data_IF_748589549572
#
_entry.id   IF_748589549572
#
_cell.length_a   1.000
_cell.length_b   1.000
_cell.length_c   1.000
_cell.angle_alpha   90.00
_cell.angle_beta   90.00
_cell.angle_gamma   90.00
#
_symmetry.space_group_name_H-M   'P 1'
#
loop_
_entity.id
_entity.type
_entity.pdbx_description
1 polymer ?
#
# COMPACT_ATOMS: atom_id res chain seq x y z
N UNK A 1 -25.88 -22.99 11.51
CA UNK A 1 -25.76 -21.66 11.73
C UNK A 1 -25.03 -20.72 10.79
N UNK A 2 -25.60 -19.87 9.79
CA UNK A 2 -24.72 -19.23 8.91
C UNK A 2 -24.21 -18.07 9.61
N UNK A 3 -22.89 -17.81 9.62
CA UNK A 3 -22.70 -16.31 10.74
C UNK A 3 -22.79 -15.36 9.25
N UNK A 4 -23.13 -14.53 8.91
CA UNK A 4 -23.16 -13.18 7.86
C UNK A 4 -21.51 -13.38 8.00
N UNK A 5 -20.40 -13.19 6.89
CA UNK A 5 -19.31 -13.00 7.10
C UNK A 5 -18.94 -12.07 7.50
N UNK A 6 -19.64 -10.70 7.60
CA UNK A 6 -20.18 -9.50 8.16
C UNK A 6 -20.09 -8.80 9.46
N UNK A 7 -20.47 -10.17 10.53
CA UNK A 7 -20.83 -10.12 11.63
C UNK A 7 -19.63 -9.92 12.23
N UNK A 8 -18.92 -8.88 12.53
CA UNK A 8 -17.45 -8.80 14.11
C UNK A 8 -17.06 -7.52 13.25
N UNK A 9 -17.11 -6.49 14.52
CA UNK A 9 -16.44 -4.88 14.65
C UNK A 9 -15.25 -4.63 13.72
N UNK A 10 -14.58 -5.38 12.80
CA UNK A 10 -13.42 -5.10 11.96
C UNK A 10 -13.22 -6.43 11.12
N UNK A 11 -14.02 -6.21 10.15
CA UNK A 11 -14.42 -7.13 8.96
C UNK A 11 -14.13 -8.65 8.77
N UNK A 12 -14.63 -9.29 9.96
CA UNK A 12 -14.76 -10.65 9.72
C UNK A 12 -14.54 -11.45 10.37
N UNK A 13 -14.75 -12.66 11.18
CA UNK A 13 -13.82 -12.91 12.06
C UNK A 13 -12.93 -14.22 11.92
N UNK A 14 -12.43 -14.45 10.30
CA UNK A 14 -11.39 -14.77 10.16
C UNK A 14 -9.99 -14.17 9.60
N UNK A 15 -11.07 -12.79 8.95
CA UNK A 15 -9.87 -12.23 8.41
C UNK A 15 -8.71 -11.38 8.98
N UNK A 16 -9.00 -11.26 10.05
CA UNK A 16 -8.68 -10.23 10.89
C UNK A 16 -7.13 -11.18 11.84
N UNK A 17 -7.26 -12.60 11.79
CA UNK A 17 -6.15 -12.95 11.59
C UNK A 17 -5.00 -13.23 10.57
N UNK A 18 -5.45 -13.34 9.48
CA UNK A 18 -4.65 -13.29 8.70
C UNK A 18 -3.88 -12.15 8.39
N UNK A 19 -4.62 -10.70 8.24
CA UNK A 19 -4.18 -9.65 8.68
C UNK A 19 -3.36 -9.47 9.17
N UNK A 20 -3.05 -10.06 10.61
CA UNK A 20 -2.02 -9.98 11.76
C UNK A 20 -1.00 -10.81 11.56
N UNK A 21 -1.30 -12.55 10.79
CA UNK A 21 -0.39 -13.17 10.12
C UNK A 21 0.95 -12.24 9.08
N UNK A 22 0.33 -11.98 8.53
CA UNK A 22 1.15 -10.70 7.23
C UNK A 22 1.89 -9.78 7.76
N UNK A 23 0.91 -9.11 9.12
CA UNK A 23 1.61 -8.16 9.47
C UNK A 23 2.83 -8.04 10.61
N UNK A 24 2.84 -9.62 11.34
CA UNK A 24 3.93 -10.19 12.25
C UNK A 24 5.26 -10.85 10.73
N UNK A 25 4.74 -11.49 9.94
CA UNK A 25 5.66 -11.45 8.66
C UNK A 25 6.22 -10.16 7.68
N UNK A 26 5.42 -9.35 7.82
CA UNK A 26 6.26 -8.05 7.27
C UNK A 26 7.01 -7.16 8.60
N UNK A 27 6.81 -7.22 9.57
CA UNK A 27 7.72 -6.85 10.33
C UNK A 27 9.17 -8.14 10.74
N UNK A 28 8.42 -9.18 10.56
CA UNK A 28 10.10 -9.83 10.44
C UNK A 28 10.60 -9.74 9.74
N UNK A 29 9.99 -9.57 8.14
CA UNK A 29 11.27 -9.02 6.70
C UNK A 29 11.70 -7.94 7.28
N UNK A 30 11.00 -6.70 7.71
CA UNK A 30 12.07 -6.02 8.17
C UNK A 30 13.10 -5.53 8.97
N UNK A 31 12.96 -6.73 10.21
CA UNK A 31 13.78 -7.20 11.13
C UNK A 31 15.20 -7.78 10.89
N UNK A 32 14.81 -8.24 9.29
CA UNK A 32 16.15 -9.10 8.93
C UNK A 32 16.55 -8.40 7.32
N UNK A 33 16.09 -7.31 7.50
CA UNK A 33 16.53 -5.99 6.61
C UNK A 33 16.14 -6.77 5.43
N UNK A 34 15.41 -7.55 4.87
CA UNK A 34 15.47 -8.23 3.34
C UNK A 34 14.40 -7.10 2.42
N UNK A 35 13.91 -6.03 3.17
CA UNK A 35 13.13 -5.31 2.81
C UNK A 35 12.92 -3.85 3.22
N UNK A 36 12.79 -2.55 2.65
CA UNK A 36 13.21 -1.09 3.26
C UNK A 36 11.45 -0.71 3.46
N UNK A 37 12.01 -0.01 4.91
CA UNK A 37 10.62 0.39 5.45
C UNK A 37 9.87 1.78 4.75
N UNK A 38 10.81 2.18 4.03
CA UNK A 38 10.18 3.44 2.77
C UNK A 38 8.69 2.95 1.90
N UNK A 39 8.55 1.81 1.21
CA UNK A 39 7.65 1.25 0.64
C UNK A 39 6.40 0.46 1.62
N UNK A 40 6.14 0.29 2.56
CA UNK A 40 5.24 -0.24 3.11
C UNK A 40 5.18 1.02 4.04
N UNK A 41 5.78 1.56 4.54
CA UNK A 41 5.01 2.96 5.54
C UNK A 41 4.63 3.87 4.43
N UNK A 42 5.26 4.00 3.57
CA UNK A 42 4.43 5.10 2.86
C UNK A 42 3.24 4.63 1.93
N UNK A 43 3.42 3.06 1.29
CA UNK A 43 1.75 2.96 1.26
C UNK A 43 0.44 2.68 1.65
N UNK A 44 0.78 2.53 3.30
CA UNK A 44 -0.33 2.50 4.64
C UNK A 44 -0.63 3.89 5.00
N UNK A 45 0.50 4.50 5.09
CA UNK A 45 0.01 6.08 5.35
C UNK A 45 -0.88 7.25 4.08
N UNK A 46 -0.35 6.73 3.25
CA UNK A 46 -1.18 7.36 1.93
C UNK A 46 -2.36 6.62 1.52
N UNK A 47 -2.52 5.25 1.86
CA UNK A 47 -4.09 4.69 2.18
C UNK A 47 -4.31 5.04 2.97
N UNK A 48 -4.10 5.18 4.40
CA UNK A 48 -4.75 5.52 5.43
C UNK A 48 -5.22 6.79 4.87
N UNK A 49 -4.65 8.25 4.72
CA UNK A 49 -4.65 9.66 4.23
C UNK A 49 -5.85 9.53 3.82
N UNK A 50 -5.57 8.73 2.58
CA UNK A 50 -7.18 9.03 1.57
C UNK A 50 -8.04 8.57 1.70
N UNK A 51 -8.35 6.99 2.74
CA UNK A 51 -9.40 6.85 3.27
C UNK A 51 -10.19 7.43 4.25
N UNK A 52 -9.18 7.97 5.12
CA UNK A 52 -9.54 9.23 5.87
C UNK A 52 -10.33 10.27 5.60
N UNK A 53 -9.54 11.01 4.94
CA UNK A 53 -10.37 11.63 3.60
C UNK A 53 -11.61 12.19 3.14
N UNK A 54 -11.43 10.65 2.77
CA UNK A 54 -12.44 9.97 1.31
C UNK A 54 -13.67 9.83 2.75
N UNK A 55 -13.20 9.65 3.64
CA UNK A 55 -14.58 9.39 4.81
C UNK A 55 -15.00 10.54 5.83
N UNK A 56 -14.13 11.52 5.88
CA UNK A 56 -14.55 13.09 6.29
C UNK A 56 -15.00 13.37 5.29
N UNK A 57 -15.01 13.32 3.97
CA UNK A 57 -16.35 14.55 2.47
C UNK A 57 -17.40 13.57 2.55
N UNK A 58 -17.66 11.93 2.88
CA UNK A 58 -18.90 11.18 2.57
C UNK A 58 -18.87 9.62 3.65
N UNK A 59 -19.06 10.35 4.64
CA UNK A 59 -19.17 9.51 5.68
C UNK A 59 -20.16 8.34 5.27
N UNK A 60 -21.31 8.19 4.91
CA UNK A 60 -22.64 7.59 4.62
C UNK A 60 -21.86 6.30 3.37
N UNK A 61 -20.84 6.50 2.48
CA UNK A 61 -20.82 5.83 1.16
C UNK A 61 -19.26 5.60 0.91
N UNK A 62 -18.54 5.80 1.89
CA UNK A 62 -17.00 5.12 1.97
C UNK A 62 -17.00 4.27 2.87
N UNK A 63 -16.60 2.82 3.61
CA UNK A 63 -16.07 2.61 4.28
C UNK A 63 -15.14 3.18 5.33
N UNK A 64 -14.45 2.60 6.48
CA UNK A 64 -13.99 3.53 7.71
C UNK A 64 -12.11 2.99 7.16
N UNK A 65 -11.68 3.89 7.46
CA UNK A 65 -10.30 3.78 6.98
C UNK A 65 -9.59 2.20 7.63
N UNK A 66 -10.07 1.81 8.86
CA UNK A 66 -9.91 0.35 9.26
C UNK A 66 -10.23 -0.46 8.70
N UNK A 67 -11.14 -0.41 7.82
CA UNK A 67 -11.92 -1.75 6.77
C UNK A 67 -10.71 -1.69 5.55
N UNK A 68 -10.26 -0.12 4.98
CA UNK A 68 -9.61 -0.13 3.71
C UNK A 68 -8.12 -0.78 4.70
N UNK A 69 -6.98 -0.48 5.39
CA UNK A 69 -6.13 -1.33 6.26
C UNK A 69 -6.44 -2.53 6.39
N UNK A 70 -7.09 -3.42 6.87
CA UNK A 70 -7.41 -4.42 7.70
C UNK A 70 -8.67 -5.26 6.77
N UNK A 71 -8.79 -4.69 5.69
CA UNK A 71 -9.65 -5.66 4.37
C UNK A 71 -8.91 -6.13 3.04
N UNK A 72 -9.20 -7.02 2.79
CA UNK A 72 -8.48 -7.48 1.37
C UNK A 72 -7.15 -7.81 1.59
N UNK A 73 -6.38 -7.68 0.28
CA UNK A 73 -5.04 -8.12 0.26
C UNK A 73 -4.21 -7.00 0.66
N UNK A 74 -4.04 -5.91 1.58
CA UNK A 74 -3.69 -4.62 1.39
C UNK A 74 -2.78 -4.86 2.32
N UNK A 75 -2.14 -5.59 3.40
CA UNK A 75 -1.02 -5.83 4.21
C UNK A 75 -0.04 -6.93 3.39
N UNK A 76 -0.92 -7.80 3.23
CA UNK A 76 0.06 -8.53 1.83
C UNK A 76 0.21 -7.83 0.90
N UNK A 77 0.01 -7.22 -0.22
CA UNK A 77 0.47 -6.21 -0.95
C UNK A 77 1.50 -5.05 -0.65
N UNK A 78 1.13 -4.51 0.69
CA UNK A 78 2.40 -3.64 1.44
C UNK A 78 3.90 -4.39 1.27
N UNK A 79 3.54 -5.84 2.20
CA UNK A 79 4.84 -6.05 2.95
C UNK A 79 5.53 -7.40 2.01
N UNK A 80 4.88 -8.14 1.41
CA UNK A 80 5.12 -9.14 0.42
C UNK A 80 5.53 -8.80 -1.05
N UNK A 81 4.31 -7.95 -1.77
CA UNK A 81 4.04 -7.31 -3.21
C UNK A 81 5.10 -6.42 -3.25
N UNK A 82 4.67 -5.25 -3.04
CA UNK A 82 5.04 -3.78 -3.10
C UNK A 82 6.23 -3.73 -3.09
N UNK A 83 6.84 -4.77 -1.60
CA UNK A 83 8.59 -4.70 -1.44
C UNK A 83 9.33 -5.74 -2.34
N UNK A 84 9.24 -6.03 -3.44
CA UNK A 84 10.39 -7.04 -4.43
C UNK A 84 10.92 -6.13 -4.97
N UNK A 85 12.15 -6.42 -4.79
CA UNK A 85 13.46 -5.68 -5.17
C UNK A 85 13.09 -5.74 -6.65
N UNK A 86 13.15 -6.59 -7.65
CA UNK A 86 13.27 -6.03 -9.25
C UNK A 86 11.97 -5.14 -9.74
N UNK A 87 10.91 -4.92 -9.02
CA UNK A 87 9.68 -4.04 -9.57
C UNK A 87 9.85 -2.75 -8.85
N UNK A 88 10.45 -2.76 -7.96
CA UNK A 88 10.53 -1.46 -6.99
C UNK A 88 11.70 -0.65 -7.34
N UNK A 89 11.18 1.03 -7.10
CA UNK A 89 12.52 1.85 -7.59
C UNK A 89 13.34 1.60 -7.11
N UNK A 90 14.62 2.21 -7.36
CA UNK A 90 15.59 1.87 -7.22
C UNK A 90 16.35 2.74 -5.40
N UNK A 91 15.56 4.16 -6.03
CA UNK A 91 16.12 5.13 -5.26
C UNK A 91 15.26 5.09 -4.01
N UNK A 92 15.76 6.00 -2.69
CA UNK A 92 14.93 5.97 -1.51
C UNK A 92 13.95 6.65 -1.73
N UNK A 93 14.11 8.04 -2.68
CA UNK A 93 13.17 9.40 -2.57
C UNK A 93 11.90 8.26 -3.56
N UNK A 94 12.25 7.32 -4.60
CA UNK A 94 11.08 6.83 -5.82
C UNK A 94 10.58 6.09 -5.02
N UNK A 95 11.12 5.05 -4.28
CA UNK A 95 10.29 3.67 -3.23
C UNK A 95 9.02 4.44 -2.64
N UNK A 96 9.53 6.06 -1.80
CA UNK A 96 8.12 6.57 -1.11
C UNK A 96 7.17 6.92 -1.93
N UNK A 97 7.50 7.46 -3.11
CA UNK A 97 7.45 8.33 -4.03
C UNK A 97 5.76 6.67 -4.89
N UNK A 98 6.75 5.64 -4.97
CA UNK A 98 6.25 4.04 -5.43
C UNK A 98 4.97 3.98 -4.13
N UNK A 99 5.66 3.92 -3.29
CA UNK A 99 4.64 3.31 -2.17
C UNK A 99 3.08 4.49 -2.07
N UNK A 100 3.26 5.62 -2.02
CA UNK A 100 2.27 6.63 -1.74
C UNK A 100 1.35 6.53 -3.27
N UNK A 101 2.00 6.48 -4.76
CA UNK A 101 1.33 6.41 -5.43
C UNK A 101 0.31 4.88 -5.37
N UNK A 102 0.73 3.84 -5.28
CA UNK A 102 0.30 2.74 -5.02
C UNK A 102 -1.03 2.56 -4.35
N UNK A 103 -0.55 3.69 -3.17
CA UNK A 103 -1.79 3.85 -1.91
C UNK A 103 -3.11 4.76 -2.62
N UNK A 104 -2.74 5.36 -3.17
CA UNK A 104 -3.66 6.17 -4.42
C UNK A 104 -4.59 5.47 -4.74
N UNK A 105 -3.63 4.76 -6.09
CA UNK A 105 -4.73 3.57 -6.94
C UNK A 105 -5.25 2.76 -6.08
N UNK A 106 -4.68 1.82 -5.17
CA UNK A 106 -5.51 1.17 -4.16
C UNK A 106 -6.91 2.09 -3.71
N UNK A 107 -7.12 2.87 -3.21
CA UNK A 107 -8.05 3.29 -2.66
C UNK A 107 -8.92 3.85 -3.78
N UNK A 108 -8.41 4.98 -5.11
CA UNK A 108 -9.46 5.09 -6.07
C UNK A 108 -9.82 3.95 -6.77
N UNK A 109 -9.63 2.63 -6.73
CA UNK A 109 -9.90 1.01 -7.10
C UNK A 109 -10.75 1.07 -6.40
N UNK A 110 -11.07 0.80 -5.02
CA UNK A 110 -11.87 0.52 -4.03
C UNK A 110 -13.09 1.33 -4.02
N UNK A 111 -12.60 2.78 -4.20
CA UNK A 111 -13.62 3.79 -3.54
C UNK A 111 -14.81 3.93 -5.22
N UNK A 112 -14.48 4.15 -6.21
CA UNK A 112 -14.74 3.85 -7.83
C UNK A 112 -15.21 2.74 -8.50
N UNK A 113 -14.11 2.21 -8.35
CA UNK A 113 -13.96 0.73 -9.27
C UNK A 113 -15.11 -0.58 -9.16
N UNK A 114 -15.91 -0.39 -8.06
CA UNK A 114 -16.72 -1.55 -7.65
C UNK A 114 -15.90 -2.68 -7.35
N UNK A 115 -14.48 -3.19 -7.19
CA UNK A 115 -13.63 -4.11 -6.71
C UNK A 115 -13.55 -4.14 -5.50
N UNK A 116 -14.06 -5.13 -4.60
CA UNK A 116 -13.53 -5.06 -3.11
C UNK A 116 -12.51 -5.20 -3.07
N UNK A 117 -11.12 -6.18 -3.50
CA UNK A 117 -9.68 -6.22 -3.82
C UNK A 117 -9.08 -5.68 -5.01
N UNK A 118 -8.75 -4.19 -4.97
CA UNK A 118 -8.24 -3.44 -6.11
C UNK A 118 -6.58 -3.47 -5.71
N UNK A 119 -5.85 -4.45 -4.82
CA UNK A 119 -4.68 -4.31 -4.76
C UNK A 119 -3.73 -5.03 -5.72
N UNK A 120 -4.31 -6.07 -6.41
CA UNK A 120 -3.72 -6.71 -7.79
C UNK A 120 -2.98 -5.81 -8.58
N UNK A 121 -4.36 -4.82 -9.16
CA UNK A 121 -4.48 -3.86 -10.36
C UNK A 121 -3.85 -2.72 -9.86
N UNK A 122 -3.94 -2.27 -8.73
CA UNK A 122 -3.01 -0.86 -8.49
C UNK A 122 -1.75 -1.16 -8.10
N UNK A 123 -1.04 -2.59 -7.70
CA UNK A 123 0.30 -3.05 -8.05
C UNK A 123 0.90 -2.87 -9.78
N UNK A 124 0.16 -3.67 -10.27
CA UNK A 124 0.70 -3.47 -12.02
C UNK A 124 0.96 -2.22 -12.38
N UNK A 125 -0.50 -1.03 -12.14
CA UNK A 125 -0.15 0.11 -12.48
C UNK A 125 1.13 1.14 -11.90
N UNK A 126 0.75 0.69 -10.67
CA UNK A 126 2.19 1.43 -9.87
C UNK A 126 3.70 0.68 -10.69
N UNK A 127 4.06 -0.46 -11.17
CA UNK A 127 4.94 -1.34 -11.54
C UNK A 127 5.22 -0.67 -12.76
N UNK A 128 4.26 -0.58 -13.72
CA UNK A 128 4.51 0.31 -15.10
C UNK A 128 5.22 2.41 -14.78
N UNK A 129 4.71 2.65 -13.75
CA UNK A 129 5.10 3.90 -13.25
C UNK A 129 6.54 3.77 -12.86
N UNK A 130 7.52 2.68 -12.26
CA UNK A 130 8.52 2.93 -11.45
C UNK A 130 10.08 3.60 -12.90
N UNK A 131 9.87 3.26 -13.92
CA UNK A 131 10.72 3.64 -14.89
C UNK A 131 10.68 4.97 -14.77
N UNK A 132 9.22 5.73 -14.91
CA UNK A 132 9.35 7.08 -14.66
C UNK A 132 9.51 8.08 -13.36
N UNK A 133 9.25 6.98 -12.26
CA UNK A 133 9.61 7.63 -11.30
C UNK A 133 11.12 7.87 -11.08
N UNK A 134 11.95 6.41 -11.36
CA UNK A 134 13.48 6.42 -11.26
C UNK A 134 14.17 7.27 -12.17
N UNK A 135 13.76 7.89 -13.07
CA UNK A 135 13.53 8.74 -14.08
C UNK A 135 14.22 10.16 -13.63
N UNK A 136 13.13 10.45 -12.75
CA UNK A 136 13.26 11.21 -12.25
C UNK A 136 13.61 11.74 -10.57
N UNK A 137 14.32 10.77 -10.29
CA UNK A 137 14.25 10.40 -8.54
C UNK A 137 15.99 10.22 -8.99
N UNK A 138 16.70 10.34 -9.72
CA UNK A 138 17.82 10.25 -10.34
C UNK A 138 18.91 11.01 -9.91
N UNK A 139 19.60 10.65 -8.36
CA UNK A 139 20.48 11.28 -7.46
C UNK A 139 21.34 12.18 -8.55
N UNK A 140 22.06 13.06 -8.32
CA UNK A 140 22.66 14.15 -9.20
C UNK A 140 23.72 13.60 -9.67
N UNK A 141 24.42 13.50 -10.70
CA UNK A 141 25.42 12.80 -10.93
C UNK A 141 26.41 13.91 -9.68
N UNK A 142 27.76 13.09 -8.71
CA UNK A 142 28.29 13.51 -8.43
C UNK A 142 29.53 13.91 -8.98
N UNK A 143 29.61 15.22 -8.74
CA UNK A 143 31.20 15.79 -10.00
C UNK A 143 30.75 17.15 -10.38
N UNK A 144 29.87 17.81 -10.36
CA UNK A 144 30.36 19.16 -10.78
C UNK A 144 30.86 20.54 -9.34
N UNK A 145 31.58 20.06 -9.37
CA UNK A 145 32.75 21.18 -8.30
C UNK A 145 32.56 22.16 -9.63
N UNK A 146 31.84 23.64 -9.25
CA UNK A 146 31.94 25.01 -9.65
C UNK A 146 33.17 25.35 -9.38
N UNK A 147 33.93 25.17 -10.32
CA UNK A 147 35.30 26.67 -10.39
C UNK A 147 34.74 27.64 -10.69
#
# INVERSE_FOLDING_TARGET
MHYPIYSGALAGVGWQWVNLAWLVGGIFLLWQKAIRWHIPVSFLLTLALCAALGWLFSPATLASPQLHLLSGATMLGAFFILTDPVTASTTNRGRLIFGALAGVLVWLIRSFGGYPDGVAFAVLLANITVPLIDYYTRPRVYGHRKG
#
